data_IF_668360156936
#
_entry.id   IF_668360156936
#
_cell.length_a   1.000
_cell.length_b   1.000
_cell.length_c   1.000
_cell.angle_alpha   90.00
_cell.angle_beta   90.00
_cell.angle_gamma   90.00
#
_symmetry.space_group_name_H-M   'P 1'
#
loop_
_entity.id
_entity.type
_entity.pdbx_description
1 polymer ?
#
# COMPACT_ATOMS: atom_id res chain seq x y z
N UNK A 1 24.30 32.93 16.61
CA UNK A 1 25.37 33.49 16.33
C UNK A 1 25.60 33.69 14.93
N UNK A 2 26.18 32.71 14.51
CA UNK A 2 26.52 32.70 13.29
C UNK A 2 25.95 33.36 12.21
N UNK A 3 24.72 33.48 12.45
CA UNK A 3 23.52 34.35 11.60
C UNK A 3 23.21 35.69 11.98
N UNK A 4 23.78 36.13 13.39
CA UNK A 4 23.23 37.17 13.56
C UNK A 4 24.06 38.29 12.98
N UNK A 5 23.28 39.19 12.56
CA UNK A 5 24.08 40.43 11.81
C UNK A 5 24.99 41.19 12.46
N UNK A 6 24.53 41.47 13.86
CA UNK A 6 25.28 42.47 14.97
C UNK A 6 26.66 41.02 15.52
N UNK A 7 26.86 40.25 15.05
CA UNK A 7 27.99 39.27 15.27
C UNK A 7 29.36 39.56 14.95
N UNK A 8 30.74 39.82 15.29
CA UNK A 8 31.41 40.45 14.92
C UNK A 8 32.39 39.21 13.89
N UNK A 9 32.11 38.68 12.50
CA UNK A 9 33.04 37.51 12.13
C UNK A 9 34.29 37.97 11.69
N UNK A 10 35.06 37.04 11.83
CA UNK A 10 36.59 37.09 11.83
C UNK A 10 37.42 36.19 10.39
N UNK A 11 36.46 35.08 10.22
CA UNK A 11 36.47 34.67 8.62
C UNK A 11 35.62 34.70 7.43
N UNK A 12 34.45 35.26 7.88
CA UNK A 12 33.14 35.15 7.20
C UNK A 12 33.47 36.98 6.19
N UNK A 13 33.78 36.90 5.27
CA UNK A 13 33.39 37.90 4.60
C UNK A 13 32.70 38.63 3.41
N UNK A 14 31.72 37.57 3.33
CA UNK A 14 30.19 37.40 2.82
C UNK A 14 29.23 37.56 3.25
N UNK A 15 27.96 38.20 2.93
CA UNK A 15 26.48 38.35 2.97
C UNK A 15 26.29 35.91 3.72
N UNK A 16 26.00 36.60 4.96
CA UNK A 16 25.48 35.53 5.74
C UNK A 16 24.39 34.53 4.79
N UNK A 17 24.72 33.33 4.00
CA UNK A 17 23.50 32.66 3.53
C UNK A 17 22.45 32.08 4.72
N UNK A 18 21.02 32.06 4.57
CA UNK A 18 19.85 31.56 5.05
C UNK A 18 20.10 29.82 4.89
N UNK A 19 20.58 29.19 6.46
CA UNK A 19 20.61 27.62 6.49
C UNK A 19 19.33 26.90 6.70
N UNK A 20 19.07 25.81 6.31
CA UNK A 20 17.81 25.07 6.87
C UNK A 20 17.81 25.16 8.32
N UNK A 21 16.62 24.59 8.96
CA UNK A 21 16.36 24.63 9.97
C UNK A 21 17.43 23.99 10.88
N UNK A 22 17.85 23.99 12.00
CA UNK A 22 18.86 22.98 12.76
C UNK A 22 18.03 22.45 13.60
N UNK A 23 17.71 21.16 14.05
CA UNK A 23 17.50 20.14 14.77
C UNK A 23 18.09 19.39 15.86
N UNK A 24 18.30 19.75 17.21
CA UNK A 24 19.00 18.92 17.82
C UNK A 24 18.35 17.83 18.86
N UNK A 25 18.65 16.60 18.94
CA UNK A 25 17.98 15.79 19.75
C UNK A 25 18.81 15.46 20.97
N UNK A 26 18.24 15.78 22.16
CA UNK A 26 17.88 16.03 23.16
C UNK A 26 17.40 14.80 24.22
N UNK A 27 18.18 14.41 25.41
CA UNK A 27 17.82 13.18 25.99
C UNK A 27 16.91 13.55 27.26
N UNK A 28 16.01 14.83 27.43
CA UNK A 28 15.14 14.85 28.30
C UNK A 28 15.94 15.37 30.03
N UNK A 29 17.34 14.94 30.61
CA UNK A 29 18.32 15.31 31.71
C UNK A 29 17.77 16.57 32.51
N UNK A 30 17.22 17.43 31.27
CA UNK A 30 16.66 19.04 32.18
C UNK A 30 15.65 18.82 32.53
N UNK A 31 15.53 19.87 33.32
CA UNK A 31 14.28 19.81 34.68
C UNK A 31 13.08 19.93 33.16
N UNK A 32 13.04 20.35 32.26
CA UNK A 32 11.40 20.53 32.06
C UNK A 32 11.33 19.16 30.67
N UNK A 33 12.41 18.82 30.49
CA UNK A 33 12.34 17.25 29.66
C UNK A 33 12.34 17.06 28.39
N UNK A 34 12.83 18.25 27.76
CA UNK A 34 13.50 18.69 26.60
C UNK A 34 13.97 17.57 25.69
N UNK A 35 13.23 17.28 24.47
CA UNK A 35 13.64 15.91 23.85
C UNK A 35 13.94 16.48 22.18
N UNK A 36 13.73 17.49 21.92
CA UNK A 36 14.69 18.31 20.67
C UNK A 36 14.32 20.16 21.13
N UNK A 37 15.95 20.74 20.30
CA UNK A 37 15.65 21.78 19.96
C UNK A 37 15.73 21.97 18.70
N UNK A 38 15.16 23.09 18.17
CA UNK A 38 15.13 23.78 16.88
C UNK A 38 15.64 25.11 17.07
N UNK A 39 16.08 25.05 15.84
CA UNK A 39 16.13 26.76 15.47
C UNK A 39 16.18 27.33 13.71
N UNK A 40 15.21 27.75 13.49
CA UNK A 40 14.42 28.12 12.32
C UNK A 40 14.84 29.90 12.04
N UNK A 41 15.55 30.40 10.47
CA UNK A 41 15.94 31.72 10.49
C UNK A 41 14.64 32.35 9.79
N UNK A 42 14.62 33.44 10.12
CA UNK A 42 13.55 34.74 9.93
C UNK A 42 14.18 35.44 8.53
N UNK A 43 13.51 35.25 7.50
CA UNK A 43 13.79 36.04 6.43
C UNK A 43 13.13 36.76 6.27
N UNK A 44 13.13 38.20 5.43
CA UNK A 44 12.85 39.53 5.29
C UNK A 44 13.10 39.89 3.82
N UNK A 45 12.76 39.94 2.63
CA UNK A 45 13.61 40.58 1.34
C UNK A 45 15.07 39.98 1.33
N UNK A 46 15.39 38.43 1.40
CA UNK A 46 16.07 37.94 1.72
C UNK A 46 17.09 38.34 2.67
N UNK A 47 16.74 39.29 3.12
CA UNK A 47 17.82 39.76 4.77
C UNK A 47 17.45 38.91 6.03
N UNK A 48 18.07 38.09 7.00
CA UNK A 48 17.93 37.25 8.11
C UNK A 48 17.45 38.46 9.11
N UNK A 49 16.35 38.74 9.56
CA UNK A 49 15.69 39.33 10.36
C UNK A 49 15.66 38.81 11.70
N UNK A 50 15.57 37.57 11.77
CA UNK A 50 15.69 36.67 13.32
C UNK A 50 15.96 35.31 13.53
N UNK A 51 15.35 35.25 14.27
CA UNK A 51 15.57 33.31 14.54
C UNK A 51 14.44 33.21 15.66
N UNK A 52 13.63 31.89 14.92
CA UNK A 52 12.55 31.27 16.02
C UNK A 52 13.04 30.25 16.96
N UNK A 53 13.22 29.83 18.05
CA UNK A 53 13.62 28.63 18.74
C UNK A 53 12.78 27.85 19.24
N UNK A 54 13.18 26.48 18.80
CA UNK A 54 11.62 25.85 19.22
C UNK A 54 12.33 24.92 20.42
N UNK A 55 11.85 24.64 21.34
CA UNK A 55 12.05 23.90 22.14
C UNK A 55 10.65 22.47 22.48
N UNK A 56 10.94 21.36 22.90
CA UNK A 56 10.24 20.00 22.37
C UNK A 56 9.97 19.54 23.68
N UNK A 57 9.25 19.54 24.53
CA UNK A 57 9.14 18.43 25.55
C UNK A 57 7.99 16.97 25.75
N UNK A 58 8.78 16.02 25.64
CA UNK A 58 7.72 15.21 26.07
C UNK A 58 7.67 14.26 27.42
N UNK A 59 6.59 13.50 27.26
CA UNK A 59 6.36 13.26 28.98
C UNK A 59 5.11 12.19 28.55
N UNK A 60 5.70 11.07 29.04
CA UNK A 60 4.84 9.49 29.84
C UNK A 60 4.24 9.52 30.50
N UNK A 61 2.97 9.43 31.09
CA UNK A 61 1.84 9.88 31.96
C UNK A 61 0.80 8.99 31.78
N UNK A 62 0.49 8.43 32.76
CA UNK A 62 -0.88 8.04 33.14
C UNK A 62 -2.66 9.16 32.89
N UNK A 63 -1.79 10.20 33.78
CA UNK A 63 -3.10 11.51 34.04
C UNK A 63 -2.41 12.24 33.25
N UNK A 64 -3.00 12.81 31.97
CA UNK A 64 -2.64 14.61 30.97
C UNK A 64 -3.59 15.43 32.03
N UNK A 65 -3.15 16.82 31.99
CA UNK A 65 -4.23 17.97 32.83
C UNK A 65 -3.58 19.00 31.64
N UNK A 66 -4.97 19.14 30.84
CA UNK A 66 -4.11 20.49 30.02
C UNK A 66 -5.39 21.17 29.51
N UNK A 67 -5.17 22.55 29.80
CA UNK A 67 -6.94 23.21 29.42
C UNK A 67 -6.04 24.08 28.30
N UNK A 68 -7.35 24.33 27.32
CA UNK A 68 -7.01 25.20 25.95
C UNK A 68 -6.75 26.72 26.46
N UNK A 69 -7.33 27.58 27.27
CA UNK A 69 -7.22 28.39 27.54
C UNK A 69 -5.84 28.77 28.08
N UNK A 70 -5.56 27.90 28.78
CA UNK A 70 -3.89 28.10 29.49
C UNK A 70 -3.27 28.25 28.29
N UNK A 71 -2.29 27.26 27.25
CA UNK A 71 -2.18 26.97 26.48
C UNK A 71 -2.43 28.36 25.60
N UNK A 72 -3.69 28.85 25.23
CA UNK A 72 -3.60 30.41 24.47
C UNK A 72 -3.29 31.41 25.24
N UNK A 73 -3.38 31.49 26.32
CA UNK A 73 -2.91 32.50 27.40
C UNK A 73 -1.58 32.56 27.35
N UNK A 74 -0.96 31.30 27.89
CA UNK A 74 1.00 31.28 27.92
C UNK A 74 1.58 31.27 26.58
N UNK A 75 0.81 31.21 25.26
CA UNK A 75 1.02 31.67 23.52
C UNK A 75 1.00 33.00 23.44
N UNK A 76 -0.35 33.58 24.19
CA UNK A 76 -0.35 35.14 23.85
C UNK A 76 0.62 36.12 24.57
N UNK A 77 0.87 35.41 25.96
CA UNK A 77 2.05 36.27 26.53
C UNK A 77 3.54 35.96 26.37
N UNK A 78 3.79 34.69 25.34
CA UNK A 78 5.10 34.61 25.32
C UNK A 78 5.43 35.69 23.97
N UNK A 79 4.65 36.12 23.05
CA UNK A 79 4.53 36.59 22.12
C UNK A 79 4.17 37.76 21.95
N UNK A 80 3.66 38.25 22.97
CA UNK A 80 2.61 39.99 23.28
C UNK A 80 1.47 39.66 21.75
N UNK A 81 0.22 38.88 22.28
CA UNK A 81 -0.35 38.90 20.74
C UNK A 81 -1.69 38.90 21.46
N UNK A 82 -2.45 39.71 20.80
CA UNK A 82 -3.65 39.63 21.12
C UNK A 82 -4.74 38.76 20.93
N UNK A 83 -4.74 38.41 19.98
CA UNK A 83 -5.48 37.34 19.43
C UNK A 83 -4.55 36.21 19.08
N UNK A 84 -5.33 34.85 18.87
CA UNK A 84 -4.91 33.93 18.94
C UNK A 84 -5.75 32.60 18.05
N UNK A 85 -5.28 31.65 17.04
CA UNK A 85 -6.33 30.71 16.54
C UNK A 85 -5.73 29.58 17.05
N UNK A 86 -6.67 28.57 17.45
CA UNK A 86 -6.32 27.04 17.98
C UNK A 86 -7.06 26.01 16.21
N UNK A 87 -6.16 25.08 16.20
CA UNK A 87 -6.64 24.57 15.06
C UNK A 87 -6.24 23.09 15.07
N UNK A 88 -7.06 22.16 15.33
CA UNK A 88 -7.06 20.30 15.72
C UNK A 88 -6.52 19.90 14.47
N UNK A 89 -6.07 18.40 15.35
CA UNK A 89 -5.81 17.37 14.05
C UNK A 89 -5.67 15.96 14.60
N UNK A 90 -6.06 15.13 14.24
CA UNK A 90 -6.24 13.81 15.22
C UNK A 90 -5.84 13.30 13.85
N UNK A 91 -5.58 11.70 14.28
CA UNK A 91 -5.03 10.36 13.24
C UNK A 91 -5.63 9.27 14.24
N UNK A 92 -6.40 8.15 13.19
CA UNK A 92 -6.98 7.60 13.84
C UNK A 92 -6.67 6.24 12.53
N UNK A 93 -5.80 5.19 13.66
CA UNK A 93 -5.26 3.46 12.62
C UNK A 93 -6.48 2.88 12.88
N UNK A 94 -6.97 2.51 11.04
CA UNK A 94 -7.72 2.06 10.88
C UNK A 94 -7.04 0.39 10.71
N UNK A 95 -6.23 0.33 9.59
CA UNK A 95 -5.57 -0.69 9.88
C UNK A 95 -4.09 -1.04 10.08
N UNK A 96 -3.50 -1.75 10.65
CA UNK A 96 -1.87 -2.21 10.76
C UNK A 96 -1.88 -3.48 10.63
N UNK A 97 -0.97 -4.03 9.53
CA UNK A 97 -0.64 -5.55 10.12
C UNK A 97 0.55 -5.35 11.05
N UNK A 98 0.55 -6.80 11.94
CA UNK A 98 1.80 -7.14 12.80
C UNK A 98 2.47 -7.85 11.78
N UNK A 99 3.54 -7.39 11.99
CA UNK A 99 4.91 -8.57 11.33
C UNK A 99 4.83 -9.70 12.32
N UNK A 100 4.68 -11.09 11.91
CA UNK A 100 4.55 -12.20 12.52
C UNK A 100 5.96 -12.19 12.97
N UNK A 101 7.37 -11.25 12.69
CA UNK A 101 8.47 -11.88 13.37
C UNK A 101 9.38 -10.34 14.16
N UNK A 102 9.40 -10.56 14.77
CA UNK A 102 10.35 -9.52 15.39
C UNK A 102 11.61 -9.21 14.99
N UNK A 103 11.57 -9.30 13.81
CA UNK A 103 12.90 -9.04 12.93
C UNK A 103 13.22 -7.36 12.30
N UNK A 104 13.65 -6.62 12.37
CA UNK A 104 14.05 -5.43 11.84
C UNK A 104 12.91 -4.98 10.45
N UNK A 105 12.45 -3.84 11.02
CA UNK A 105 11.69 -2.94 10.24
C UNK A 105 11.11 -3.76 8.88
N UNK A 106 10.25 -5.07 9.25
CA UNK A 106 9.69 -5.44 8.10
C UNK A 106 8.49 -4.29 8.16
N UNK A 107 8.69 -3.94 6.59
CA UNK A 107 6.83 -3.10 6.05
C UNK A 107 5.94 -3.68 6.65
N UNK A 108 5.06 -2.69 6.92
CA UNK A 108 3.63 -3.15 7.52
C UNK A 108 2.51 -2.30 6.75
N UNK A 109 1.56 -2.97 6.48
CA UNK A 109 0.70 -2.33 5.66
C UNK A 109 -0.39 -1.32 7.11
N UNK A 110 -0.45 -0.17 6.32
CA UNK A 110 -0.47 0.71 7.81
C UNK A 110 -1.94 1.90 6.78
N UNK A 111 -3.24 1.42 7.32
CA UNK A 111 -3.91 2.33 6.89
C UNK A 111 -4.76 3.54 7.94
N UNK A 112 -4.43 4.80 7.94
CA UNK A 112 -4.82 5.49 8.65
C UNK A 112 -6.20 6.84 8.23
N UNK A 113 -6.81 7.24 9.23
CA UNK A 113 -7.53 8.52 8.61
C UNK A 113 -6.82 9.33 9.78
N UNK A 114 -6.67 10.80 8.46
CA UNK A 114 -6.06 12.31 9.39
C UNK A 114 -7.12 13.02 9.21
N UNK A 115 -7.77 13.39 10.35
CA UNK A 115 -8.91 14.76 10.34
C UNK A 115 -7.89 16.16 11.04
N UNK A 116 -8.37 17.18 10.14
CA UNK A 116 -7.95 18.51 10.57
C UNK A 116 -9.41 19.50 10.70
N UNK A 117 -9.18 20.52 11.28
CA UNK A 117 -10.25 21.27 11.57
C UNK A 117 -9.51 23.04 12.53
N UNK A 118 -10.56 23.41 12.16
CA UNK A 118 -10.70 24.86 12.98
C UNK A 118 -12.04 25.44 12.88
N UNK A 119 -11.96 26.21 13.99
CA UNK A 119 -11.37 26.71 15.28
C UNK A 119 -11.56 25.17 16.03
N UNK A 120 -10.81 25.17 17.18
CA UNK A 120 -11.12 24.11 18.27
C UNK A 120 -11.21 25.16 19.51
N UNK A 121 -12.14 23.83 20.33
CA UNK A 121 -13.16 24.92 21.32
C UNK A 121 -12.55 24.20 22.66
N UNK A 122 -12.72 22.98 22.52
CA UNK A 122 -11.95 21.68 23.72
C UNK A 122 -11.05 21.15 23.23
N UNK A 123 -10.20 20.42 24.06
CA UNK A 123 -9.10 19.55 24.29
C UNK A 123 -9.70 18.24 24.25
N UNK A 124 -9.37 17.58 23.30
CA UNK A 124 -9.83 16.21 22.42
C UNK A 124 -11.25 16.19 22.23
N UNK A 125 -11.71 17.17 21.76
CA UNK A 125 -13.03 17.37 21.15
C UNK A 125 -12.98 16.42 19.43
N UNK A 126 -14.10 16.02 19.18
CA UNK A 126 -14.44 15.19 18.17
C UNK A 126 -14.16 15.71 17.41
N UNK A 127 -13.39 15.20 16.20
CA UNK A 127 -13.85 15.85 14.95
C UNK A 127 -15.02 16.44 14.44
N UNK A 128 -15.19 17.67 13.96
CA UNK A 128 -16.49 18.07 13.31
C UNK A 128 -16.97 17.64 12.16
N UNK A 129 -17.97 17.13 11.41
CA UNK A 129 -18.21 16.98 10.16
C UNK A 129 -17.86 18.04 9.09
N UNK A 130 -17.77 19.17 9.71
CA UNK A 130 -16.80 20.34 8.30
C UNK A 130 -15.48 19.99 8.28
N UNK A 131 -15.12 19.17 9.20
CA UNK A 131 -13.43 19.29 9.16
C UNK A 131 -12.91 18.77 7.63
N UNK A 132 -11.36 18.86 7.36
CA UNK A 132 -10.97 18.30 6.35
C UNK A 132 -10.23 16.77 6.74
N UNK A 133 -10.25 16.31 5.98
CA UNK A 133 -9.98 14.63 6.26
C UNK A 133 -9.39 13.60 4.96
N UNK A 134 -7.97 13.29 5.14
CA UNK A 134 -7.57 12.07 4.26
C UNK A 134 -7.64 11.06 5.12
N UNK A 135 -7.62 9.76 3.85
CA UNK A 135 -7.16 9.01 3.98
C UNK A 135 -5.31 8.56 3.44
N UNK A 136 -4.77 8.19 4.33
CA UNK A 136 -3.22 7.65 4.22
C UNK A 136 -3.21 6.42 3.85
N UNK A 137 -2.73 5.53 2.82
CA UNK A 137 -2.72 4.25 2.56
C UNK A 137 -1.61 3.72 1.98
N UNK A 138 -0.68 2.75 3.03
CA UNK A 138 0.33 2.17 2.64
C UNK A 138 0.08 0.35 2.61
N UNK A 139 0.04 -0.26 1.35
CA UNK A 139 0.18 -1.68 1.42
C UNK A 139 1.78 -2.16 0.95
N UNK A 140 2.25 -3.25 2.01
CA UNK A 140 2.76 -4.15 1.52
C UNK A 140 2.14 -5.40 1.04
N UNK A 141 3.07 -5.50 -0.12
CA UNK A 141 2.24 -6.63 -1.11
C UNK A 141 2.47 -8.10 -0.61
N UNK A 142 1.92 -9.17 -0.89
CA UNK A 142 2.11 -10.33 -0.49
C UNK A 142 1.50 -10.95 0.65
N UNK A 143 0.58 -10.46 1.37
CA UNK A 143 -0.10 -11.08 2.13
C UNK A 143 -0.91 -12.52 2.66
N UNK A 144 -0.31 -13.22 3.17
CA UNK A 144 -0.46 -14.60 2.65
C UNK A 144 -1.96 -15.48 2.68
N UNK A 145 -2.32 -14.71 3.70
CA UNK A 145 -4.27 -14.99 4.24
C UNK A 145 -4.65 -13.84 3.57
N UNK A 146 -4.20 -13.18 2.60
CA UNK A 146 -5.17 -12.33 2.10
C UNK A 146 -6.63 -13.13 1.00
N UNK A 147 -7.52 -12.33 0.64
CA UNK A 147 -8.15 -12.78 -0.35
C UNK A 147 -7.48 -12.50 -1.43
N UNK A 148 -6.51 -11.85 -2.41
CA UNK A 148 -5.93 -12.28 -3.12
C UNK A 148 -4.99 -13.36 -3.59
N UNK A 149 -4.39 -14.48 -2.32
CA UNK A 149 -3.70 -14.98 -2.61
C UNK A 149 -3.69 -15.99 -3.96
N UNK A 150 -4.38 -16.42 -4.29
CA UNK A 150 -4.18 -17.05 -5.53
C UNK A 150 -3.69 -16.05 -6.10
N UNK A 151 -4.24 -14.93 -6.97
CA UNK A 151 -3.58 -14.10 -7.79
C UNK A 151 -1.92 -13.48 -7.18
N UNK A 152 -1.55 -13.57 -5.85
CA UNK A 152 -0.21 -13.61 -5.65
C UNK A 152 0.59 -14.27 -5.99
N UNK A 153 0.29 -15.82 -5.46
CA UNK A 153 0.68 -17.27 -6.04
C UNK A 153 0.99 -17.08 -7.61
N UNK A 154 -0.30 -16.54 -8.27
CA UNK A 154 0.25 -16.34 -9.89
C UNK A 154 1.10 -15.46 -10.38
N UNK A 155 1.06 -14.17 -9.50
CA UNK A 155 2.14 -13.56 -10.21
C UNK A 155 3.74 -13.92 -9.41
N UNK A 156 3.56 -14.41 -8.11
CA UNK A 156 5.05 -14.97 -7.56
C UNK A 156 5.66 -15.51 -8.76
N UNK A 157 4.78 -17.61 -9.35
CA UNK A 157 5.13 -17.74 -10.91
C UNK A 157 5.56 -17.25 -11.76
N UNK A 158 5.37 -16.00 -11.89
CA UNK A 158 5.04 -15.61 -13.09
C UNK A 158 6.42 -14.87 -13.15
N UNK A 159 6.90 -14.30 -11.54
CA UNK A 159 7.82 -13.37 -11.55
C UNK A 159 9.27 -14.38 -11.82
N UNK A 160 9.13 -15.95 -11.14
CA UNK A 160 9.96 -17.01 -11.15
C UNK A 160 10.49 -17.26 -13.11
N UNK A 161 9.16 -17.52 -13.74
CA UNK A 161 9.53 -17.56 -15.38
C UNK A 161 10.11 -16.70 -15.83
N UNK A 162 10.20 -14.81 -15.17
CA UNK A 162 11.01 -13.66 -15.82
C UNK A 162 11.97 -13.91 -15.52
N UNK A 163 12.30 -14.08 -14.05
CA UNK A 163 13.78 -14.50 -13.96
C UNK A 163 14.76 -15.70 -14.13
N UNK A 164 13.82 -16.36 -14.68
CA UNK A 164 14.33 -17.76 -15.16
C UNK A 164 14.86 -17.43 -16.65
N UNK A 165 14.15 -16.44 -17.32
CA UNK A 165 14.34 -15.77 -18.98
C UNK A 165 15.38 -14.96 -18.59
N UNK A 166 15.81 -14.19 -17.64
CA UNK A 166 16.88 -13.22 -17.75
C UNK A 166 17.88 -13.77 -17.27
N UNK A 167 18.17 -14.61 -16.25
CA UNK A 167 19.21 -15.05 -15.43
C UNK A 167 19.70 -16.59 -16.13
N UNK A 168 19.31 -17.42 -16.81
CA UNK A 168 19.09 -18.76 -17.00
C UNK A 168 19.00 -19.78 -15.82
N UNK A 169 18.31 -19.24 -14.84
CA UNK A 169 18.05 -20.00 -13.87
C UNK A 169 17.37 -19.84 -13.03
N UNK A 170 16.05 -20.60 -13.15
CA UNK A 170 14.77 -20.82 -12.68
C UNK A 170 14.69 -21.32 -10.90
N UNK A 171 14.15 -20.47 -10.17
CA UNK A 171 13.83 -21.45 -8.91
C UNK A 171 12.61 -22.05 -8.78
N UNK A 172 12.25 -23.28 -9.53
CA UNK A 172 11.23 -23.64 -9.40
C UNK A 172 10.17 -23.85 -7.94
N UNK A 173 9.01 -23.36 -7.48
CA UNK A 173 7.92 -23.61 -6.34
C UNK A 173 7.61 -24.82 -6.16
N UNK A 174 7.48 -25.08 -5.06
CA UNK A 174 6.87 -25.77 -4.46
C UNK A 174 5.55 -26.55 -5.33
N UNK A 175 4.90 -27.71 -5.71
CA UNK A 175 4.07 -28.04 -6.22
C UNK A 175 2.78 -27.92 -5.74
N UNK A 176 1.55 -27.47 -6.17
CA UNK A 176 0.14 -27.20 -5.39
C UNK A 176 -0.57 -28.20 -5.65
N UNK A 177 -0.64 -29.24 -6.61
CA UNK A 177 -1.06 -30.07 -7.19
C UNK A 177 -0.05 -31.68 -6.98
N UNK A 178 -1.12 -32.46 -6.53
CA UNK A 178 -0.45 -34.18 -6.36
C UNK A 178 -0.13 -34.58 -7.56
N UNK A 179 -0.76 -34.02 -8.93
CA UNK A 179 -0.48 -34.81 -10.18
C UNK A 179 0.90 -33.98 -10.70
N UNK A 180 1.74 -34.53 -11.68
CA UNK A 180 2.50 -33.85 -12.05
C UNK A 180 1.65 -32.81 -13.35
N UNK A 181 2.46 -31.84 -13.95
CA UNK A 181 1.88 -31.05 -14.68
C UNK A 181 1.79 -32.06 -16.02
N UNK A 182 2.38 -32.63 -16.58
CA UNK A 182 2.12 -33.73 -17.39
C UNK A 182 1.23 -34.38 -17.63
N UNK A 183 0.42 -34.88 -16.51
CA UNK A 183 -0.69 -35.85 -16.08
C UNK A 183 -1.82 -34.89 -16.32
N UNK A 184 -1.56 -33.67 -15.86
CA UNK A 184 -2.84 -32.57 -16.13
C UNK A 184 -2.71 -31.95 -17.25
N UNK A 185 -2.10 -31.75 -18.57
CA UNK A 185 -1.99 -31.29 -18.87
C UNK A 185 -2.46 -32.45 -20.29
N UNK A 186 -1.66 -33.74 -19.77
CA UNK A 186 -2.41 -34.92 -20.98
C UNK A 186 -3.86 -35.59 -20.56
N UNK A 187 -4.36 -35.27 -19.45
CA UNK A 187 -5.79 -35.24 -18.74
C UNK A 187 -6.88 -34.33 -19.63
N UNK A 188 -6.22 -32.93 -19.58
CA UNK A 188 -6.91 -31.94 -20.23
C UNK A 188 -6.72 -32.09 -21.54
N UNK A 189 -5.94 -32.41 -22.69
CA UNK A 189 -6.15 -32.70 -23.76
C UNK A 189 -7.00 -33.91 -24.22
N UNK A 190 -7.22 -35.36 -23.14
CA UNK A 190 -7.86 -36.18 -23.38
C UNK A 190 -9.42 -35.76 -23.44
N UNK A 191 -9.72 -34.53 -22.37
CA UNK A 191 -10.86 -34.63 -21.96
C UNK A 191 -11.62 -33.35 -23.35
N UNK A 192 -10.60 -32.34 -23.71
CA UNK A 192 -10.97 -31.74 -25.00
C UNK A 192 -11.64 -32.79 -26.26
N UNK A 193 -10.73 -33.64 -26.22
CA UNK A 193 -10.98 -34.93 -27.38
C UNK A 193 -12.36 -35.75 -27.18
N UNK A 194 -12.44 -35.66 -25.87
CA UNK A 194 -14.32 -36.42 -25.75
C UNK A 194 -15.35 -35.15 -25.89
N UNK A 195 -15.22 -34.31 -25.57
CA UNK A 195 -15.83 -33.13 -25.49
C UNK A 195 -16.68 -32.67 -26.95
N UNK A 196 -16.65 -33.45 -27.91
CA UNK A 196 -17.56 -33.65 -29.15
C UNK A 196 -18.87 -33.57 -28.93
N UNK A 197 -19.46 -33.84 -27.58
CA UNK A 197 -20.66 -33.75 -26.85
C UNK A 197 -20.73 -33.18 -26.07
N UNK A 198 -21.99 -32.09 -25.63
CA UNK A 198 -22.33 -31.34 -24.15
C UNK A 198 -21.45 -30.43 -23.77
N UNK A 199 -21.42 -29.33 -23.62
CA UNK A 199 -23.26 -28.37 -23.19
C UNK A 199 -23.49 -28.09 -21.64
N UNK A 200 -22.59 -27.01 -21.37
CA UNK A 200 -23.11 -26.35 -19.89
C UNK A 200 -23.36 -27.12 -18.66
N UNK A 201 -21.79 -27.18 -17.88
CA UNK A 201 -22.20 -28.01 -16.93
C UNK A 201 -21.72 -27.32 -15.82
N UNK A 202 -22.39 -25.80 -15.53
CA UNK A 202 -22.68 -25.00 -14.09
C UNK A 202 -23.18 -26.37 -13.05
N UNK A 203 -22.03 -26.82 -12.40
CA UNK A 203 -22.05 -27.34 -10.97
C UNK A 203 -22.55 -26.42 -10.15
N UNK A 204 -23.68 -26.21 -9.57
CA UNK A 204 -24.16 -25.17 -8.70
C UNK A 204 -24.18 -26.03 -7.29
N UNK A 205 -22.99 -26.14 -6.15
CA UNK A 205 -23.21 -26.72 -5.51
C UNK A 205 -23.87 -25.92 -4.27
N UNK A 206 -25.42 -26.00 -3.48
CA UNK A 206 -25.43 -24.95 -2.61
C UNK A 206 -25.46 -25.65 -1.20
N UNK A 207 -24.23 -24.40 -0.46
CA UNK A 207 -24.45 -25.10 1.23
C UNK A 207 -25.06 -24.36 1.89
N UNK A 208 -25.56 -24.51 2.59
CA UNK A 208 -26.63 -24.05 3.55
C UNK A 208 -25.78 -22.91 4.49
N UNK A 209 -26.63 -21.80 5.01
CA UNK A 209 -25.88 -20.21 5.12
C UNK A 209 -26.50 -20.97 7.03
N UNK A 210 -25.51 -20.67 7.78
CA UNK A 210 -25.39 -20.35 9.26
C UNK A 210 -24.54 -19.27 9.37
N UNK A 211 -25.31 -18.49 10.04
CA UNK A 211 -24.95 -16.84 10.36
C UNK A 211 -23.86 -16.63 11.47
N UNK A 212 -22.53 -16.34 11.28
CA UNK A 212 -21.53 -15.36 12.13
C UNK A 212 -20.31 -15.07 11.93
N UNK A 213 -19.42 -14.53 11.96
CA UNK A 213 -18.58 -13.93 11.55
C UNK A 213 -18.02 -14.70 9.74
N UNK A 214 -18.54 -15.60 9.61
CA UNK A 214 -17.70 -16.02 7.96
C UNK A 214 -18.62 -15.20 6.97
N UNK A 215 -19.28 -14.37 7.43
CA UNK A 215 -19.69 -13.45 6.33
C UNK A 215 -19.25 -12.36 5.62
N UNK A 216 -18.50 -11.92 6.19
CA UNK A 216 -17.40 -10.65 6.16
C UNK A 216 -16.04 -11.80 4.51
N UNK A 217 -15.53 -12.82 5.55
CA UNK A 217 -14.98 -13.61 4.20
C UNK A 217 -15.75 -13.51 3.09
N UNK A 218 -16.65 -14.47 3.04
CA UNK A 218 -17.49 -14.43 1.80
C UNK A 218 -17.91 -13.65 1.27
N UNK A 219 -18.04 -12.18 1.82
CA UNK A 219 -18.85 -10.87 1.20
C UNK A 219 -17.22 -10.26 0.16
N UNK A 220 -16.46 -10.63 1.24
CA UNK A 220 -15.22 -10.20 -0.12
C UNK A 220 -14.95 -11.61 -0.99
N UNK A 221 -14.63 -12.87 -0.81
CA UNK A 221 -14.64 -14.16 -1.96
C UNK A 221 -15.70 -13.51 -2.88
N UNK A 222 -17.25 -12.92 -2.78
CA UNK A 222 -18.24 -12.66 -3.24
C UNK A 222 -17.99 -11.90 -4.05
N UNK A 223 -17.04 -10.58 -3.87
CA UNK A 223 -16.70 -9.56 -4.65
C UNK A 223 -15.54 -9.89 -5.94
N UNK A 224 -14.98 -10.81 -5.62
CA UNK A 224 -14.01 -11.59 -6.51
C UNK A 224 -14.51 -12.67 -7.42
N UNK A 225 -15.44 -12.11 -8.47
CA UNK A 225 -15.70 -13.37 -9.55
C UNK A 225 -14.67 -13.54 -10.11
N UNK A 226 -14.00 -14.84 -9.40
CA UNK A 226 -12.90 -15.48 -10.56
C UNK A 226 -13.15 -15.46 -11.42
N UNK A 227 -12.57 -15.43 -13.31
CA UNK A 227 -13.10 -15.27 -13.90
C UNK A 227 -13.16 -16.87 -14.68
N UNK A 228 -14.31 -16.40 -14.82
CA UNK A 228 -15.01 -17.98 -15.14
C UNK A 228 -14.53 -18.65 -16.32
N UNK A 229 -14.73 -17.78 -17.50
CA UNK A 229 -14.74 -17.76 -19.15
C UNK A 229 -12.84 -17.73 -19.47
N UNK A 230 -12.69 -18.90 -19.14
CA UNK A 230 -11.07 -18.91 -19.41
C UNK A 230 -10.84 -20.06 -20.66
N UNK A 231 -10.18 -19.48 -21.38
CA UNK A 231 -9.36 -19.75 -22.98
C UNK A 231 -9.17 -21.11 -22.87
N UNK A 232 -8.52 -21.92 -23.56
CA UNK A 232 -7.51 -22.99 -23.92
C UNK A 232 -6.00 -22.83 -22.99
N UNK A 233 -5.62 -21.67 -23.52
CA UNK A 233 -4.15 -21.08 -23.12
C UNK A 233 -4.36 -20.83 -21.36
N UNK A 234 -5.46 -20.25 -21.06
CA UNK A 234 -5.37 -19.62 -19.65
C UNK A 234 -5.88 -21.14 -18.47
N UNK A 235 -6.12 -22.03 -19.38
CA UNK A 235 -7.17 -23.05 -18.53
C UNK A 235 -5.41 -23.83 -17.98
N UNK A 236 -4.54 -23.86 -19.42
CA UNK A 236 -3.26 -24.28 -19.60
C UNK A 236 -2.69 -23.91 -18.38
N UNK A 237 -2.45 -22.46 -18.30
CA UNK A 237 -1.64 -21.45 -17.43
C UNK A 237 -1.94 -22.11 -16.11
N UNK A 238 -3.46 -22.20 -16.04
CA UNK A 238 -4.01 -22.67 -14.27
C UNK A 238 -3.40 -23.97 -13.98
N UNK A 239 -3.13 -24.83 -14.96
CA UNK A 239 -2.92 -26.41 -14.94
C UNK A 239 -1.04 -26.26 -14.61
N UNK A 240 -0.21 -25.81 -15.69
CA UNK A 240 0.37 -25.56 -15.60
C UNK A 240 1.72 -24.53 -14.17
N UNK A 241 0.84 -23.59 -13.51
CA UNK A 241 1.27 -22.88 -12.89
C UNK A 241 1.27 -23.09 -11.04
N UNK A 242 0.64 -24.33 -11.03
CA UNK A 242 0.14 -25.19 -9.82
C UNK A 242 1.07 -26.29 -9.82
N UNK A 243 2.34 -26.73 -10.91
CA UNK A 243 2.53 -28.55 -11.11
C UNK A 243 3.75 -28.62 -11.75
N UNK A 244 4.06 -27.63 -12.18
CA UNK A 244 5.71 -27.27 -12.93
C UNK A 244 6.55 -27.14 -12.00
N UNK A 245 7.51 -27.92 -11.99
CA UNK A 245 8.74 -27.96 -11.54
C UNK A 245 9.64 -27.91 -11.35
N UNK A 246 10.28 -28.36 -12.72
CA UNK A 246 11.06 -28.35 -13.61
C UNK A 246 11.25 -27.84 -15.01
N UNK A 247 12.33 -27.56 -15.70
CA UNK A 247 12.23 -26.91 -17.37
C UNK A 247 11.55 -28.19 -18.03
N UNK A 248 11.93 -29.79 -17.55
CA UNK A 248 11.49 -31.07 -18.50
C UNK A 248 10.49 -30.73 -18.81
N UNK A 249 9.61 -30.82 -17.37
CA UNK A 249 8.13 -30.41 -17.19
C UNK A 249 7.56 -29.20 -18.56
N UNK A 250 7.70 -28.43 -18.55
CA UNK A 250 7.66 -27.28 -19.55
C UNK A 250 8.01 -28.24 -21.56
N UNK A 251 9.00 -28.54 -21.54
CA UNK A 251 9.42 -29.07 -22.50
C UNK A 251 8.18 -30.79 -22.69
N UNK A 252 8.18 -31.20 -22.02
CA UNK A 252 7.26 -31.97 -21.71
C UNK A 252 5.93 -31.77 -22.70
N UNK A 253 5.20 -31.40 -21.58
CA UNK A 253 4.04 -30.43 -21.74
C UNK A 253 3.99 -29.29 -22.82
N UNK A 254 4.56 -28.77 -23.29
CA UNK A 254 4.91 -28.21 -24.67
C UNK A 254 4.59 -29.15 -26.11
N UNK A 255 5.41 -30.48 -25.97
CA UNK A 255 5.67 -31.15 -26.67
C UNK A 255 4.03 -31.98 -26.84
N UNK A 256 3.61 -32.24 -26.21
CA UNK A 256 2.43 -32.85 -26.07
C UNK A 256 1.15 -31.98 -26.91
N UNK A 257 1.11 -30.67 -26.30
CA UNK A 257 0.74 -29.99 -26.97
C UNK A 257 0.32 -29.45 -28.50
N UNK A 258 1.93 -29.35 -28.54
CA UNK A 258 2.15 -29.03 -30.22
C UNK A 258 2.07 -30.45 -31.06
N UNK A 259 2.19 -31.33 -30.22
CA UNK A 259 2.19 -33.26 -31.14
C UNK A 259 0.46 -32.76 -31.62
N UNK A 260 -0.76 -32.72 -30.35
CA UNK A 260 -2.07 -33.07 -30.49
C UNK A 260 -1.95 -31.83 -31.69
N UNK A 261 -1.69 -30.41 -31.71
CA UNK A 261 -2.59 -30.06 -32.93
C UNK A 261 -2.13 -30.37 -34.07
N UNK A 262 -0.87 -30.64 -34.40
CA UNK A 262 -0.13 -30.88 -35.47
C UNK A 262 -1.27 -31.76 -36.18
N UNK A 263 -1.57 -33.10 -35.01
CA UNK A 263 -1.97 -34.12 -35.92
C UNK A 263 -3.56 -34.03 -35.80
N UNK A 264 -3.96 -32.41 -35.31
CA UNK A 264 -5.63 -32.30 -35.16
C UNK A 264 -6.23 -32.99 -34.43
N UNK A 265 -5.73 -33.23 -33.81
CA UNK A 265 -5.88 -34.01 -32.22
C UNK A 265 -7.75 -33.51 -31.79
N UNK A 266 -7.20 -32.05 -31.67
CA UNK A 266 -8.01 -30.89 -30.47
C UNK A 266 -8.08 -29.73 -32.08
N UNK A 267 -8.81 -28.87 -31.61
CA UNK A 267 -9.33 -27.49 -31.95
C UNK A 267 -9.54 -26.37 -30.84
N UNK A 268 -8.71 -26.61 -30.07
CA UNK A 268 -8.79 -25.30 -28.74
C UNK A 268 -9.74 -24.18 -29.38
N UNK A 269 -9.86 -23.30 -28.38
CA UNK A 269 -10.78 -22.03 -28.20
C UNK A 269 -9.98 -21.49 -28.19
N UNK A 270 -9.49 -19.96 -28.36
CA UNK A 270 -8.58 -18.39 -27.47
C UNK A 270 -9.41 -17.46 -27.79
N UNK A 271 -9.55 -16.55 -27.27
CA UNK A 271 -9.78 -15.38 -26.52
C UNK A 271 -8.93 -14.38 -27.59
N UNK A 272 -9.38 -13.36 -28.12
CA UNK A 272 -8.91 -12.83 -29.14
C UNK A 272 -8.30 -11.99 -28.45
N UNK A 273 -6.48 -11.54 -29.66
CA UNK A 273 -5.88 -10.74 -29.15
C UNK A 273 -4.67 -11.08 -28.35
N UNK A 274 -4.68 -12.23 -27.95
CA UNK A 274 -3.07 -12.90 -27.61
C UNK A 274 -2.38 -13.01 -28.78
N UNK A 275 -1.07 -12.58 -28.14
CA UNK A 275 0.33 -12.82 -29.55
C UNK A 275 1.32 -13.25 -28.90
N UNK A 276 1.15 -14.33 -28.06
CA UNK A 276 1.98 -15.49 -27.48
C UNK A 276 2.11 -16.22 -28.91
N UNK A 277 3.20 -16.76 -28.87
CA UNK A 277 3.55 -18.23 -29.54
C UNK A 277 2.99 -19.25 -29.30
N UNK A 278 2.38 -19.27 -28.57
CA UNK A 278 0.95 -20.96 -28.62
C UNK A 278 -0.05 -20.50 -29.52
N UNK A 279 -0.49 -18.98 -29.05
CA UNK A 279 -1.94 -18.46 -29.93
C UNK A 279 -1.27 -18.36 -31.08
N UNK A 280 -0.05 -18.21 -31.69
CA UNK A 280 0.01 -18.38 -33.58
C UNK A 280 -0.01 -19.50 -33.76
N UNK A 281 0.81 -20.84 -32.81
CA UNK A 281 0.95 -22.01 -33.11
C UNK A 281 -0.91 -22.65 -33.51
N UNK A 282 -1.53 -22.28 -32.72
CA UNK A 282 -3.39 -22.77 -32.43
C UNK A 282 -3.52 -22.38 -33.54
N UNK A 283 -3.48 -20.75 -33.98
CA UNK A 283 -4.16 -20.65 -34.94
C UNK A 283 -3.67 -21.24 -36.51
N UNK A 284 -2.70 -21.29 -36.60
CA UNK A 284 -2.15 -22.02 -37.58
C UNK A 284 -2.42 -23.52 -37.91
N UNK A 285 -2.62 -24.03 -36.94
CA UNK A 285 -3.21 -25.33 -36.70
C UNK A 285 -4.63 -25.36 -37.84
N UNK A 286 -4.85 -24.74 -37.76
CA UNK A 286 -6.47 -24.57 -37.95
C UNK A 286 -6.52 -24.66 -39.57
N UNK A 287 -5.36 -24.20 -39.78
CA UNK A 287 -5.09 -23.95 -41.48
C UNK A 287 -4.61 -25.27 -42.02
N UNK A 288 -4.00 -25.78 -40.94
CA UNK A 288 -3.25 -27.38 -41.36
C UNK A 288 -1.57 -27.41 -41.89
N UNK A 289 -1.38 -25.93 -41.37
CA UNK A 289 0.22 -25.71 -41.54
C UNK A 289 0.66 -25.00 -40.40
N UNK A 290 1.37 -25.88 -39.63
CA UNK A 290 2.10 -25.44 -38.74
C UNK A 290 3.36 -25.51 -38.73
N UNK A 291 4.18 -24.29 -38.05
CA UNK A 291 5.47 -24.00 -37.98
C UNK A 291 6.12 -24.84 -37.01
N UNK A 292 7.64 -25.95 -37.56
CA UNK A 292 8.42 -26.45 -36.49
C UNK A 292 8.86 -25.54 -35.25
N UNK A 293 8.50 -25.74 -33.65
CA UNK A 293 9.23 -25.17 -33.13
C UNK A 293 10.36 -25.44 -32.52
N UNK A 294 11.37 -25.77 -32.12
CA UNK A 294 12.50 -26.60 -31.69
C UNK A 294 11.90 -26.16 -29.80
N UNK A 295 11.60 -26.77 -29.03
CA UNK A 295 11.91 -26.94 -27.84
C UNK A 295 13.25 -26.77 -27.70
N UNK A 296 13.73 -25.60 -26.91
CA UNK A 296 15.32 -25.56 -26.75
C UNK A 296 15.74 -24.20 -26.29
N UNK A 297 16.89 -23.95 -25.37
CA UNK A 297 16.99 -22.97 -24.82
C UNK A 297 16.35 -22.25 -24.25
N UNK A 298 15.62 -21.14 -24.12
CA UNK A 298 14.79 -20.25 -23.17
C UNK A 298 13.20 -20.19 -23.91
N UNK A 299 13.19 -20.99 -24.91
CA UNK A 299 11.80 -20.61 -25.49
C UNK A 299 10.45 -21.57 -24.82
N UNK A 300 10.88 -22.39 -24.27
CA UNK A 300 9.58 -23.04 -23.03
C UNK A 300 9.28 -22.22 -22.47
N UNK A 301 9.89 -21.46 -21.28
CA UNK A 301 10.14 -20.45 -20.02
C UNK A 301 9.23 -19.71 -20.80
N UNK A 302 9.72 -18.90 -22.16
CA UNK A 302 8.96 -18.00 -22.66
C UNK A 302 7.86 -17.77 -23.12
N UNK A 303 6.98 -19.16 -23.80
CA UNK A 303 6.05 -19.48 -24.03
C UNK A 303 4.72 -19.77 -22.83
N UNK A 304 5.44 -20.03 -21.60
CA UNK A 304 4.55 -19.98 -20.65
C UNK A 304 4.35 -18.70 -20.01
N UNK A 305 5.73 -18.04 -19.97
CA UNK A 305 5.21 -16.31 -19.17
C UNK A 305 4.81 -15.79 -19.87
N UNK A 306 4.13 -15.86 -21.64
CA UNK A 306 3.88 -14.52 -22.85
C UNK A 306 2.19 -15.48 -22.08
N UNK A 307 1.86 -16.50 -21.90
CA UNK A 307 0.65 -17.07 -21.53
C UNK A 307 0.16 -16.89 -19.93
N UNK A 308 0.82 -16.72 -18.87
CA UNK A 308 0.59 -16.28 -18.03
C UNK A 308 0.37 -14.44 -17.65
N UNK A 309 1.37 -14.14 -18.47
CA UNK A 309 1.28 -12.73 -18.43
C UNK A 309 -0.28 -12.13 -19.33
N UNK A 310 -1.06 -12.69 -20.45
CA UNK A 310 -2.30 -12.51 -20.83
C UNK A 310 -2.90 -12.91 -20.00
N UNK A 311 -3.06 -13.92 -19.74
CA UNK A 311 -4.02 -14.49 -18.24
C UNK A 311 -4.21 -13.54 -17.39
N UNK A 312 -3.04 -12.66 -16.66
CA UNK A 312 -3.18 -12.00 -15.52
C UNK A 312 -3.54 -10.83 -15.60
N UNK A 313 -3.24 -9.90 -17.23
CA UNK A 313 -3.85 -8.76 -17.09
C UNK A 313 -5.08 -8.90 -18.03
N UNK A 314 -6.18 -9.74 -18.28
CA UNK A 314 -7.37 -9.84 -18.70
C UNK A 314 -7.92 -10.23 -17.03
N UNK A 315 -7.47 -10.64 -15.86
CA UNK A 315 -8.11 -10.87 -14.98
C UNK A 315 -7.86 -9.52 -14.08
N UNK A 316 -6.68 -8.82 -14.11
CA UNK A 316 -6.92 -7.57 -13.89
C UNK A 316 -7.83 -6.10 -14.66
N UNK A 317 -7.97 -6.61 -16.20
CA UNK A 317 -9.04 -6.01 -17.06
C UNK A 317 -10.23 -6.25 -16.53
N UNK A 318 -10.42 -7.34 -16.33
CA UNK A 318 -11.84 -7.89 -15.80
C UNK A 318 -12.14 -7.93 -14.64
N UNK A 319 -11.42 -7.56 -13.45
CA UNK A 319 -11.61 -6.75 -12.27
C UNK A 319 -11.97 -5.16 -12.09
N UNK A 320 -10.82 -4.32 -13.37
CA UNK A 320 -11.10 -2.63 -12.32
C UNK A 320 -11.99 -2.40 -13.59
N UNK A 321 -12.59 -3.10 -14.87
CA UNK A 321 -13.62 -2.75 -15.60
C UNK A 321 -14.49 -3.23 -15.08
N UNK A 322 -14.59 -4.55 -14.83
CA UNK A 322 -15.79 -4.75 -14.21
C UNK A 322 -16.61 -4.49 -12.49
N UNK A 323 -15.57 -3.79 -12.12
CA UNK A 323 -15.86 -3.07 -10.89
C UNK A 323 -15.96 -1.21 -11.40
N UNK A 324 -15.82 -0.92 -12.77
CA UNK A 324 -16.14 0.30 -13.17
C UNK A 324 -14.85 1.46 -12.16
N UNK A 325 -14.06 0.75 -12.02
CA UNK A 325 -12.91 1.52 -11.52
C UNK A 325 -11.55 2.13 -12.60
N UNK A 326 -11.62 1.54 -13.62
CA UNK A 326 -11.29 2.10 -14.60
C UNK A 326 -11.42 1.68 -15.94
N UNK A 327 -11.14 2.43 -17.11
CA UNK A 327 -11.59 1.95 -18.25
C UNK A 327 -10.16 1.15 -19.07
N UNK A 328 -10.53 0.34 -20.13
CA UNK A 328 -9.19 0.32 -20.81
C UNK A 328 -8.17 1.15 -21.36
N UNK A 329 -9.18 2.31 -21.68
CA UNK A 329 -7.59 3.70 -21.57
C UNK A 329 -6.50 3.68 -20.42
N UNK A 330 -7.69 3.48 -19.18
CA UNK A 330 -6.44 3.94 -17.86
C UNK A 330 -5.54 2.91 -18.06
N UNK A 331 -5.90 1.68 -18.23
CA UNK A 331 -4.86 0.69 -17.92
C UNK A 331 -3.45 0.54 -18.75
N UNK A 332 -3.82 1.08 -20.00
CA UNK A 332 -3.14 1.24 -21.40
C UNK A 332 -1.59 0.96 -21.60
N UNK A 333 -1.14 1.64 -20.33
CA UNK A 333 0.48 1.79 -19.91
C UNK A 333 0.70 0.28 -19.73
N UNK A 334 -0.46 -0.28 -18.57
CA UNK A 334 0.29 -1.76 -17.98
C UNK A 334 -0.32 -2.78 -18.57
N UNK A 335 -0.81 -2.66 -19.34
CA UNK A 335 -1.20 -4.17 -20.18
C UNK A 335 -0.30 -4.02 -21.60
N UNK A 336 -0.04 -3.40 -22.32
CA UNK A 336 0.17 -3.08 -23.58
C UNK A 336 1.76 -3.78 -23.72
N UNK A 337 1.75 -4.38 -25.25
CA UNK A 337 2.90 -5.91 -25.55
C UNK A 337 3.77 -5.11 -26.65
N UNK A 338 3.71 -3.73 -26.23
CA UNK A 338 4.97 -3.10 -27.33
C UNK A 338 6.13 -2.65 -26.26
N UNK A 339 5.90 -3.28 -25.58
CA UNK A 339 7.48 -2.70 -24.54
C UNK A 339 8.02 -4.91 -24.57
N UNK A 340 9.24 -4.88 -23.60
CA UNK A 340 10.00 -6.16 -23.46
C UNK A 340 9.59 -6.86 -22.45
N UNK A 341 9.38 -8.08 -22.33
CA UNK A 341 8.72 -9.19 -21.58
C UNK A 341 9.07 -8.90 -20.13
N UNK A 342 9.97 -8.33 -19.77
CA UNK A 342 10.47 -8.08 -18.49
C UNK A 342 9.24 -7.17 -17.75
N UNK A 343 9.60 -5.79 -18.64
CA UNK A 343 8.90 -4.45 -18.38
C UNK A 343 7.31 -5.09 -18.04
N UNK A 344 6.94 -6.00 -19.13
CA UNK A 344 5.38 -6.56 -19.16
C UNK A 344 5.12 -7.02 -17.77
N UNK A 345 6.20 -7.59 -17.31
CA UNK A 345 5.85 -8.80 -16.22
C UNK A 345 5.88 -7.21 -14.51
N UNK A 346 6.92 -6.55 -15.15
CA UNK A 346 6.43 -5.08 -13.68
C UNK A 346 5.47 -4.32 -13.93
N UNK A 347 5.12 -4.52 -14.95
CA UNK A 347 3.90 -3.52 -14.93
C UNK A 347 2.50 -4.36 -14.39
N UNK A 348 2.66 -5.91 -14.96
CA UNK A 348 1.43 -6.67 -13.96
C UNK A 348 2.12 -6.42 -12.29
N UNK A 349 3.24 -6.27 -11.83
CA UNK A 349 3.43 -6.34 -10.45
C UNK A 349 2.50 -5.05 -10.24
N UNK A 350 2.95 -3.86 -10.98
CA UNK A 350 2.28 -2.69 -10.23
C UNK A 350 0.52 -2.40 -10.05
N UNK A 351 -0.01 -3.62 -11.15
CA UNK A 351 -1.32 -4.21 -11.23
C UNK A 351 -2.06 -4.51 -9.89
N UNK A 352 -1.03 -5.48 -9.53
CA UNK A 352 -0.90 -6.42 -8.39
C UNK A 352 -1.20 -5.46 -7.20
N UNK A 353 -0.19 -4.82 -6.94
CA UNK A 353 -0.13 -3.81 -5.97
C UNK A 353 -1.34 -2.77 -5.73
N UNK A 354 -1.49 -2.07 -7.37
CA UNK A 354 -2.87 -1.00 -6.82
C UNK A 354 -3.96 -2.04 -6.58
N UNK A 355 -4.04 -3.32 -7.06
CA UNK A 355 -5.38 -3.99 -6.63
C UNK A 355 -5.31 -4.18 -4.92
N UNK A 356 -4.12 -4.61 -4.22
CA UNK A 356 -3.91 -4.70 -2.81
C UNK A 356 -4.30 -3.84 -2.52
N UNK A 357 -3.59 -2.75 -2.58
CA UNK A 357 -4.55 -0.98 -2.40
C UNK A 357 -5.88 -1.09 -1.71
N UNK A 358 -6.50 -1.32 -3.08
CA UNK A 358 -7.89 -1.16 -3.01
C UNK A 358 -8.46 -2.46 -2.50
N UNK A 359 -8.21 -3.19 -2.24
CA UNK A 359 -8.74 -4.26 -1.51
C UNK A 359 -8.70 -3.76 0.09
N UNK A 360 -7.47 -4.03 0.47
CA UNK A 360 -6.96 -3.28 1.59
C UNK A 360 -8.10 -1.53 2.36
N UNK A 361 -8.39 -1.27 1.25
CA UNK A 361 -9.59 0.10 1.87
C UNK A 361 -10.79 -0.35 1.67
N UNK A 362 -11.33 -1.56 1.10
CA UNK A 362 -12.45 -1.83 0.83
C UNK A 362 -13.17 -1.95 2.24
N UNK A 363 -12.75 -2.49 3.16
CA UNK A 363 -13.76 -2.81 4.01
C UNK A 363 -13.82 -1.19 5.25
N UNK A 364 -13.17 -0.15 4.65
CA UNK A 364 -13.16 1.15 4.84
C UNK A 364 -14.10 2.04 4.59
N UNK A 365 -14.31 1.93 2.68
CA UNK A 365 -14.67 3.16 2.07
C UNK A 365 -15.61 2.00 1.24
N UNK A 366 -15.85 0.64 1.00
CA UNK A 366 -16.69 0.09 -0.14
C UNK A 366 -18.12 0.99 -0.40
N UNK A 367 -18.46 1.46 0.28
CA UNK A 367 -20.16 2.36 0.39
C UNK A 367 -20.03 3.48 -0.60
N UNK A 368 -18.42 4.03 -0.60
CA UNK A 368 -18.34 4.83 -1.32
C UNK A 368 -17.26 4.67 -2.70
N UNK A 369 -18.31 3.95 -3.92
CA UNK A 369 -18.08 4.04 -4.85
C UNK A 369 -16.87 4.74 -5.47
N UNK A 370 -17.14 5.75 -5.42
CA UNK A 370 -16.24 7.15 -5.84
C UNK A 370 -14.85 7.49 -5.25
N UNK A 371 -14.69 6.75 -3.91
CA UNK A 371 -14.00 6.80 -3.37
C UNK A 371 -12.58 5.90 -4.02
N UNK A 372 -13.36 4.38 -4.62
CA UNK A 372 -12.28 3.68 -4.87
C UNK A 372 -12.15 3.92 -5.99
N UNK A 373 -12.69 4.40 -6.78
CA UNK A 373 -12.21 5.09 -8.25
C UNK A 373 -11.35 6.23 -8.16
N UNK A 374 -11.64 7.28 -7.47
CA UNK A 374 -10.72 8.15 -7.03
C UNK A 374 -9.54 7.49 -6.76
N UNK A 375 -9.18 6.30 -5.37
CA UNK A 375 -7.86 6.08 -5.17
C UNK A 375 -6.94 4.95 -6.01
N UNK A 376 -8.05 4.63 -7.27
CA UNK A 376 -8.01 3.67 -8.64
C UNK A 376 -6.93 4.69 -9.88
N UNK A 377 -8.03 6.15 -9.56
CA UNK A 377 -7.09 6.62 -10.81
C UNK A 377 -5.83 7.93 -9.95
N UNK A 378 -5.63 7.63 -8.98
CA UNK A 378 -4.00 8.08 -7.97
C UNK A 378 -2.91 6.96 -8.40
N UNK A 379 -3.14 5.56 -7.89
CA UNK A 379 -2.88 4.68 -7.74
C UNK A 379 -1.81 4.43 -9.61
N UNK A 380 -3.21 4.61 -10.45
CA UNK A 380 -2.98 4.72 -11.95
C UNK A 380 -2.09 5.87 -12.68
N UNK A 381 -2.25 7.04 -11.72
CA UNK A 381 -1.60 7.93 -12.22
C UNK A 381 0.19 8.13 -11.59
N UNK A 382 0.32 7.99 -10.38
CA UNK A 382 1.36 7.42 -9.69
C UNK A 382 2.44 6.31 -10.03
N UNK A 383 1.80 5.29 -10.75
CA UNK A 383 2.15 4.00 -11.34
C UNK A 383 2.75 4.02 -12.80
N UNK A 384 2.26 5.05 -13.28
CA UNK A 384 2.47 5.51 -14.51
C UNK A 384 4.24 5.91 -15.19
N UNK A 385 4.61 6.94 -13.87
CA UNK A 385 5.67 7.70 -13.64
C UNK A 385 7.06 7.24 -12.75
N UNK A 386 5.95 6.36 -11.78
CA UNK A 386 7.34 5.95 -10.57
C UNK A 386 7.74 4.48 -10.39
N UNK A 387 8.62 4.20 -10.65
CA UNK A 387 8.95 2.73 -9.90
C UNK A 387 7.62 2.67 -9.01
N UNK A 388 7.63 0.88 -8.50
CA UNK A 388 6.89 0.67 -7.79
C UNK A 388 7.71 0.34 -6.66
N UNK A 389 7.00 1.13 -5.08
CA UNK A 389 7.71 1.89 -4.47
C UNK A 389 6.41 1.48 -3.02
N UNK A 390 6.19 0.62 -2.42
CA UNK A 390 5.45 -0.08 -1.11
C UNK A 390 5.65 1.01 0.10
N UNK A 391 6.78 1.47 0.08
CA UNK A 391 6.90 2.98 1.05
C UNK A 391 5.85 3.70 0.64
N UNK A 392 5.63 4.06 -0.23
CA UNK A 392 4.73 5.37 -1.25
C UNK A 392 3.40 5.10 0.33
N UNK A 393 3.20 6.05 0.14
CA UNK A 393 2.04 6.87 1.21
C UNK A 393 0.99 7.39 0.06
N UNK A 394 -0.09 6.64 -0.41
CA UNK A 394 -1.09 7.57 -0.85
C UNK A 394 -2.09 8.16 0.11
N UNK A 395 -2.60 9.31 -0.36
CA UNK A 395 -3.34 10.27 0.30
C UNK A 395 -4.59 9.76 -0.62
N UNK A 396 -5.91 9.87 0.16
CA UNK A 396 -6.86 10.07 -0.58
C UNK A 396 -8.09 11.19 0.42
N UNK A 397 -8.33 12.24 -0.15
CA UNK A 397 -8.93 12.90 0.38
C UNK A 397 -10.43 12.69 0.73
N UNK A 398 -11.32 12.38 1.86
CA UNK A 398 -12.75 12.20 2.16
C UNK A 398 -13.47 13.08 3.00
N UNK A 399 -14.46 13.08 2.75
CA UNK A 399 -15.47 13.78 3.79
C UNK A 399 -15.86 13.44 4.61
N UNK A 400 -15.59 14.02 5.69
CA UNK A 400 -15.72 13.43 7.19
C UNK A 400 -17.34 13.31 7.34
N UNK A 401 -18.26 13.27 7.05
CA UNK A 401 -19.41 12.35 6.67
C UNK A 401 -19.34 11.79 6.35
N UNK A 402 -18.80 11.24 5.50
CA UNK A 402 -18.56 9.91 4.69
C UNK A 402 -17.73 8.77 5.35
N UNK A 403 -16.59 9.34 6.15
CA UNK A 403 -16.21 8.47 7.29
C UNK A 403 -15.90 8.28 8.86
N UNK A 404 -17.43 9.07 8.90
CA UNK A 404 -18.23 9.34 10.28
C UNK A 404 -17.88 8.31 10.83
N UNK A 405 -18.41 6.89 10.86
CA UNK A 405 -18.69 5.84 11.67
C UNK A 405 -17.37 5.23 12.52
N UNK A 406 -15.75 5.73 11.44
CA UNK A 406 -14.56 5.31 11.72
C UNK A 406 -14.14 5.84 12.66
N UNK A 407 -14.60 7.05 13.32
CA UNK A 407 -13.89 8.27 14.22
C UNK A 407 -14.38 8.73 15.16
N UNK A 408 -15.81 8.71 14.81
CA UNK A 408 -16.96 9.38 16.16
C UNK A 408 -16.87 8.86 17.60
N UNK A 409 -16.80 7.60 17.29
CA UNK A 409 -16.77 6.85 18.31
C UNK A 409 -15.41 6.23 19.06
N UNK A 410 -14.15 5.81 18.23
CA UNK A 410 -13.26 5.85 18.30
C UNK A 410 -12.13 6.87 19.40
N UNK A 411 -11.20 6.66 19.25
CA UNK A 411 -9.88 7.28 20.23
C UNK A 411 -9.13 7.09 19.47
N UNK A 412 -8.77 8.74 18.89
CA UNK A 412 -7.70 9.06 18.01
C UNK A 412 -6.46 7.98 18.66
N UNK A 413 -4.93 8.01 17.87
CA UNK A 413 -4.30 7.51 18.18
C UNK A 413 -3.23 8.58 18.07
N UNK A 414 -3.40 9.83 17.35
CA UNK A 414 -2.88 10.80 17.54
C UNK A 414 -3.86 12.32 17.93
N UNK A 415 -3.88 13.06 18.84
CA UNK A 415 -4.54 14.01 18.61
C UNK A 415 -3.73 15.26 18.87
N UNK A 416 -3.95 16.20 18.60
CA UNK A 416 -2.89 17.44 18.14
C UNK A 416 -3.59 19.02 18.15
N UNK A 417 -3.12 20.13 18.77
CA UNK A 417 -3.85 21.12 18.74
C UNK A 417 -2.54 22.11 19.03
N UNK A 418 -2.92 23.03 17.36
CA UNK A 418 -1.66 24.07 17.42
C UNK A 418 -2.48 25.32 17.59
N UNK A 419 -1.38 26.02 18.27
CA UNK A 419 -1.98 27.74 18.63
C UNK A 419 -0.97 28.21 17.68
N UNK A 420 -1.76 29.60 17.10
CA UNK A 420 -0.66 30.21 16.40
C UNK A 420 -1.64 31.39 16.48
N UNK A 421 -0.93 33.09 15.63
CA UNK A 421 -1.21 34.63 15.65
C UNK A 421 -0.50 35.11 14.51
N UNK A 422 -1.59 35.51 13.61
CA UNK A 422 -1.09 36.18 12.48
C UNK A 422 -0.03 36.06 11.52
N UNK A 423 1.29 35.73 12.37
CA UNK A 423 2.49 35.11 11.65
C UNK A 423 3.20 33.73 11.56
N UNK A 424 2.58 33.20 10.86
CA UNK A 424 2.65 31.20 10.32
C UNK A 424 3.96 31.03 11.41
N UNK A 425 4.58 31.47 11.32
CA UNK A 425 6.18 31.17 11.72
C UNK A 425 5.85 30.55 13.61
N UNK A 426 5.29 31.34 14.33
CA UNK A 426 5.21 31.22 15.63
C UNK A 426 4.29 30.08 15.97
N UNK A 427 4.14 29.41 16.81
CA UNK A 427 3.36 28.34 17.06
C UNK A 427 3.83 27.90 18.08
N UNK A 428 2.54 27.43 19.53
CA UNK A 428 2.52 26.09 20.11
C UNK A 428 1.69 24.93 19.79
N UNK A 429 2.20 23.97 20.02
CA UNK A 429 1.47 22.40 19.35
C UNK A 429 1.73 21.82 21.02
N UNK A 430 0.22 21.41 20.95
CA UNK A 430 0.08 19.93 22.44
C UNK A 430 -0.71 18.98 21.89
N UNK A 431 0.21 17.36 21.52
CA UNK A 431 -0.36 16.58 21.47
C UNK A 431 -0.33 15.27 22.34
N UNK A 432 -1.07 14.82 22.44
CA UNK A 432 -1.73 13.36 22.95
C UNK A 432 -1.16 12.04 21.98
N UNK A 433 -0.56 11.34 22.10
CA UNK A 433 -0.28 9.65 21.54
C UNK A 433 -0.72 9.01 22.58
N UNK A 434 -0.96 7.44 22.00
CA UNK A 434 -0.71 6.44 22.65
C UNK A 434 0.36 5.38 22.24
N UNK A 435 1.13 6.60 21.64
CA UNK A 435 3.20 5.65 21.25
C UNK A 435 3.53 7.18 21.43
N UNK A 436 4.91 6.58 21.68
CA UNK A 436 6.58 7.11 21.70
C UNK A 436 6.41 8.20 20.67
N UNK A 437 6.35 9.44 20.88
CA UNK A 437 5.87 10.12 19.31
C UNK A 437 7.84 10.57 19.12
N UNK A 438 8.77 10.31 20.29
CA UNK A 438 9.90 10.23 20.01
C UNK A 438 10.98 8.90 20.03
N UNK A 439 11.52 8.65 19.32
CA UNK A 439 12.40 7.24 18.84
C UNK A 439 13.61 7.78 19.56
N UNK A 440 14.54 8.47 19.76
CA UNK A 440 15.53 8.47 20.36
C UNK A 440 15.35 8.46 22.38
N UNK A 441 14.53 8.72 22.51
CA UNK A 441 14.20 8.75 23.96
C UNK A 441 13.24 7.27 24.39
N UNK A 442 14.41 6.60 25.30
CA UNK A 442 13.84 5.32 26.17
C UNK A 442 12.93 5.53 27.24
N UNK A 443 12.15 5.10 27.18
CA UNK A 443 10.68 5.47 28.44
C UNK A 443 11.26 3.86 29.47
N UNK A 444 11.97 4.03 30.04
CA UNK A 444 11.88 3.13 30.80
C UNK A 444 10.49 2.49 31.57
N UNK A 445 10.52 1.17 30.83
CA UNK A 445 9.31 0.48 31.63
C UNK A 445 9.80 0.42 33.31
N UNK A 446 10.03 1.05 34.12
CA UNK A 446 9.63 1.29 35.42
C UNK A 446 8.47 0.54 35.90
N UNK A 447 8.32 -0.85 36.48
CA UNK A 447 7.67 -1.22 36.90
C UNK A 447 6.12 -1.95 36.78
N UNK A 448 6.20 -2.54 35.53
CA UNK A 448 5.19 -3.53 35.33
C UNK A 448 5.54 -5.04 35.63
N UNK A 449 5.09 -5.62 36.93
CA UNK A 449 5.28 -7.03 36.66
C UNK A 449 4.88 -7.96 35.79
N UNK A 450 6.03 -8.43 34.72
CA UNK A 450 5.37 -9.61 33.62
C UNK A 450 5.17 -10.88 34.48
N UNK A 451 3.68 -10.63 34.95
CA UNK A 451 2.85 -11.80 35.34
C UNK A 451 1.36 -11.69 35.26
N UNK A 452 0.60 -11.55 34.07
CA UNK A 452 -0.52 -12.02 33.94
C UNK A 452 -0.40 -12.67 32.24
N UNK A 453 -0.29 -13.80 31.55
CA UNK A 453 -1.16 -14.24 30.48
C UNK A 453 -2.82 -14.22 30.77
N UNK A 454 -3.20 -13.06 30.56
CA UNK A 454 -4.82 -12.58 29.83
C UNK A 454 -5.14 -11.60 29.77
N UNK A 455 -5.43 -11.19 28.33
CA UNK A 455 -5.49 -10.37 27.91
C UNK A 455 -6.99 -9.71 28.02
N UNK A 456 -6.57 -8.88 28.90
CA UNK A 456 -7.30 -7.55 29.42
C UNK A 456 -7.28 -6.66 29.60
N UNK A 457 -7.46 -5.74 28.93
CA UNK A 457 -6.81 -4.12 29.38
C UNK A 457 -5.76 -3.96 29.97
N UNK A 458 -4.33 -4.10 28.78
CA UNK A 458 -3.27 -3.39 29.16
C UNK A 458 -3.60 -1.59 29.65
N UNK A 459 -3.83 -0.84 30.73
CA UNK A 459 -3.43 0.20 30.44
C UNK A 459 -2.94 0.84 29.85
N UNK A 460 -3.22 1.60 28.56
CA UNK A 460 -1.73 2.00 27.47
C UNK A 460 -1.41 3.05 27.78
N UNK A 461 0.05 3.13 28.19
CA UNK A 461 0.32 4.52 28.33
C UNK A 461 0.00 5.72 27.70
N UNK A 462 -0.29 6.65 28.47
CA UNK A 462 -0.28 7.73 26.51
C UNK A 462 1.02 8.81 27.04
N UNK A 463 1.41 9.25 25.74
CA UNK A 463 2.47 10.54 25.55
C UNK A 463 1.93 11.74 25.16
N UNK A 464 2.38 12.52 26.44
CA UNK A 464 1.97 14.30 25.82
C UNK A 464 3.66 14.66 25.21
N UNK A 465 3.26 15.55 24.38
CA UNK A 465 4.35 16.49 23.92
C UNK A 465 3.50 17.89 23.64
N UNK A 466 4.92 18.68 24.16
CA UNK A 466 4.86 20.37 23.91
C UNK A 466 5.50 20.95 23.14
N UNK A 467 5.65 21.39 21.82
CA UNK A 467 6.17 21.96 21.17
C UNK A 467 5.42 23.40 21.90
N UNK A 468 6.44 24.53 21.99
CA UNK A 468 6.99 25.63 22.43
C UNK A 468 7.73 26.45 21.40
N UNK A 469 7.84 27.69 21.16
CA UNK A 469 8.67 28.70 20.46
C UNK A 469 8.70 29.93 20.87
N UNK A 470 9.88 30.39 21.03
CA UNK A 470 10.55 31.84 21.23
C UNK A 470 10.82 32.24 19.52
N UNK A 471 10.35 34.02 19.36
CA UNK A 471 11.16 34.60 18.55
C UNK A 471 12.29 35.81 18.33
N UNK A 472 13.11 35.40 18.31
CA UNK A 472 14.16 36.36 18.56
C UNK A 472 14.42 37.43 17.48
N UNK A 473 14.78 38.62 17.45
CA UNK A 473 14.88 39.76 16.42
C UNK A 473 16.22 40.28 16.63
N UNK A 474 16.74 39.81 15.55
CA UNK A 474 18.16 40.68 15.25
C UNK A 474 18.24 41.90 15.14
N UNK A 475 18.07 43.00 16.29
CA UNK A 475 18.08 44.00 15.83
C UNK A 475 19.22 45.16 15.75
#
# INVERSE_FOLDING_TARGET
MAHNPNMTHLKINHPVTALPPLWVRCDSSDPEGTCWLGAELVTTNNSITGIVLYTVSCKADKNYSVNLEDLKSSHKKRHHLSTVTARGSAQYELFKSTALDDTLAASQTTITLDISWSPVDEILQIPPLSSTAALNIKVESGEPRGPLNHLQRELKFLLVLADGLRTGVTEWPEPLEVKSAVELVQEFLNDLNKLDGFGDSTKKDAETVKHDSAAVDRSIECLFTVRGDLDFAEQLWFKMSGSVISYQDLVKCFTLIIQSLQRGDIQPWLHSGSNSLLSKLIHQSYHGTMDTVALSGTIPVKMLLEIGLDKLKKDYISFFIGQELASLNHLEYFITASVDIQEQVYRVQKLHHILEMLVSCMLFIKPQHELLFALTQSCVKYYKQNPLDEQHIFQLPVRPTAVKSLYQSEKPQKWQVEISGGQKKVKTVWQLSDSAPVDHLSFHKSDVSELTLNGSLEERMSFTNLVTCSQVHFK
#
